data_IF_731775840680
#
_entry.id   IF_731775840680
#
_cell.length_a   1.000
_cell.length_b   1.000
_cell.length_c   1.000
_cell.angle_alpha   90.00
_cell.angle_beta   90.00
_cell.angle_gamma   90.00
#
_symmetry.space_group_name_H-M   'P 1'
#
loop_
_entity.id
_entity.type
_entity.pdbx_description
1 polymer ?
#
# COMPACT_ATOMS: atom_id res chain seq x y z
N UNK A 1 70.60 55.08 -18.41
CA UNK A 1 69.21 55.45 -19.21
C UNK A 1 69.13 53.75 -19.93
N UNK A 2 68.26 52.86 -19.04
CA UNK A 2 68.24 51.50 -19.35
C UNK A 2 66.79 51.24 -19.38
N UNK A 3 66.11 50.94 -20.61
CA UNK A 3 64.78 50.53 -20.46
C UNK A 3 64.21 49.27 -20.52
N UNK A 4 63.57 49.21 -19.42
CA UNK A 4 62.93 47.67 -19.02
C UNK A 4 61.45 47.34 -19.76
N UNK A 5 61.61 46.42 -20.25
CA UNK A 5 60.62 46.07 -21.12
C UNK A 5 59.94 45.17 -20.15
N UNK A 6 58.29 45.46 -19.84
CA UNK A 6 57.89 44.88 -18.69
C UNK A 6 57.12 43.57 -20.19
N UNK A 7 56.81 42.20 -19.97
CA UNK A 7 56.66 41.52 -20.08
C UNK A 7 55.41 40.42 -19.45
N UNK A 8 53.98 40.59 -20.50
CA UNK A 8 52.68 40.87 -19.98
C UNK A 8 52.50 39.07 -20.23
N UNK A 9 52.32 38.16 -19.16
CA UNK A 9 52.31 36.71 -19.31
C UNK A 9 50.32 36.66 -18.94
N UNK A 10 50.09 36.59 -21.05
CA UNK A 10 48.03 36.61 -20.51
C UNK A 10 48.16 35.15 -20.02
N UNK A 11 47.10 34.92 -18.87
CA UNK A 11 46.78 33.37 -18.55
C UNK A 11 45.32 33.42 -19.07
N UNK A 12 45.33 32.12 -20.05
CA UNK A 12 43.84 31.87 -20.65
C UNK A 12 43.37 31.09 -19.71
N UNK A 13 42.34 31.44 -19.04
CA UNK A 13 41.69 30.50 -18.48
C UNK A 13 40.52 29.55 -19.02
N UNK A 14 40.47 29.00 -19.31
CA UNK A 14 39.99 27.76 -20.04
C UNK A 14 39.13 27.14 -19.07
N UNK A 15 37.56 28.08 -19.23
CA UNK A 15 36.10 27.72 -18.26
C UNK A 15 35.66 26.44 -18.75
N UNK A 16 35.81 24.91 -18.54
CA UNK A 16 34.88 23.83 -18.31
C UNK A 16 33.65 24.15 -18.37
N UNK A 17 32.52 24.73 -18.99
CA UNK A 17 31.25 24.30 -18.43
C UNK A 17 30.58 22.96 -18.77
N UNK A 18 30.72 21.79 -17.66
CA UNK A 18 30.17 20.75 -17.57
C UNK A 18 28.58 20.69 -18.13
N UNK A 19 28.15 20.66 -18.70
CA UNK A 19 26.83 20.45 -18.56
C UNK A 19 26.16 19.31 -18.50
N UNK A 20 25.73 19.43 -16.72
CA UNK A 20 25.08 18.25 -16.33
C UNK A 20 23.93 18.19 -16.97
N UNK A 21 23.67 17.46 -17.96
CA UNK A 21 21.97 16.96 -18.34
C UNK A 21 21.65 16.15 -17.13
N UNK A 22 20.32 16.78 -17.03
CA UNK A 22 19.90 16.52 -16.04
C UNK A 22 18.62 15.63 -16.67
N UNK A 23 18.67 14.36 -17.06
CA UNK A 23 18.25 13.42 -17.54
C UNK A 23 16.70 12.96 -16.75
N UNK A 24 15.54 13.77 -16.79
CA UNK A 24 14.43 12.97 -16.24
C UNK A 24 13.88 12.17 -16.49
N UNK A 25 14.57 11.05 -16.43
CA UNK A 25 13.99 9.61 -16.51
C UNK A 25 12.82 9.73 -15.97
N UNK A 26 11.68 9.40 -16.73
CA UNK A 26 10.53 9.12 -16.77
C UNK A 26 10.72 7.51 -16.02
N UNK A 27 10.98 7.96 -14.25
CA UNK A 27 10.30 6.19 -13.66
C UNK A 27 9.12 5.38 -14.12
N UNK A 28 9.39 4.69 -15.12
CA UNK A 28 7.76 3.98 -15.47
C UNK A 28 7.93 3.34 -14.06
N UNK A 29 6.78 3.50 -13.14
CA UNK A 29 6.70 2.54 -11.56
C UNK A 29 6.61 1.33 -12.41
N UNK A 30 7.70 0.19 -12.32
CA UNK A 30 7.68 -0.92 -12.91
C UNK A 30 7.66 -1.03 -11.45
N UNK A 31 6.47 -2.98 -11.33
CA UNK A 31 6.10 -2.99 -10.32
C UNK A 31 7.49 -3.52 -9.59
N UNK A 32 7.30 -3.03 -8.02
CA UNK A 32 8.75 -2.81 -7.18
C UNK A 32 8.28 -4.41 -6.52
N UNK A 33 9.59 -5.17 -7.08
CA UNK A 33 9.48 -6.63 -6.56
C UNK A 33 10.02 -6.51 -4.53
N UNK A 34 9.43 -6.67 -4.18
CA UNK A 34 9.39 -6.92 -2.65
C UNK A 34 10.87 -7.36 -2.08
N UNK A 35 11.65 -6.53 -1.23
CA UNK A 35 12.78 -6.34 -0.38
C UNK A 35 13.37 -8.04 -1.00
N UNK A 36 14.64 -8.05 -1.76
CA UNK A 36 15.17 -9.28 -1.26
C UNK A 36 15.38 -9.92 0.25
N UNK A 37 15.01 -11.00 0.42
CA UNK A 37 15.33 -12.25 1.27
C UNK A 37 13.58 -12.71 1.79
N UNK A 38 12.37 -11.90 1.78
CA UNK A 38 11.27 -12.56 1.76
C UNK A 38 10.11 -12.32 1.18
N UNK A 39 10.53 -13.54 0.81
CA UNK A 39 9.05 -14.04 -0.42
C UNK A 39 7.69 -13.54 -0.16
N UNK A 40 7.21 -12.59 -0.87
CA UNK A 40 5.79 -12.55 -1.18
C UNK A 40 5.27 -13.03 -2.37
N UNK A 41 3.76 -13.57 -1.41
CA UNK A 41 2.96 -14.05 -2.61
C UNK A 41 1.99 -13.06 -2.98
N UNK A 42 1.24 -13.16 -3.89
CA UNK A 42 -0.12 -12.43 -4.14
C UNK A 42 -1.25 -13.37 -4.83
N UNK A 43 -2.66 -12.67 -4.38
CA UNK A 43 -3.27 -13.23 -5.09
C UNK A 43 -4.46 -12.24 -5.23
N UNK A 44 -5.53 -12.41 -6.68
CA UNK A 44 -6.71 -11.88 -6.67
C UNK A 44 -7.81 -12.80 -6.27
N UNK A 45 -8.41 -12.07 -5.23
CA UNK A 45 -9.72 -13.36 -4.61
C UNK A 45 -11.15 -12.68 -5.03
N UNK A 46 -11.23 -11.14 -5.61
CA UNK A 46 -11.92 -10.77 -6.13
C UNK A 46 -12.09 -9.38 -7.10
N UNK A 47 -12.81 -8.71 -7.80
CA UNK A 47 -12.57 -7.68 -8.65
C UNK A 47 -11.92 -6.12 -7.47
N UNK A 48 -12.12 -7.00 -6.52
CA UNK A 48 -11.44 -5.56 -5.40
C UNK A 48 -11.06 -5.82 -3.95
N UNK A 49 -10.90 -7.97 -4.10
CA UNK A 49 -10.00 -8.09 -2.91
C UNK A 49 -9.09 -8.45 -3.71
N UNK A 50 -7.44 -7.89 -2.81
CA UNK A 50 -6.58 -8.39 -2.87
C UNK A 50 -5.89 -9.12 -1.88
N UNK A 51 -4.97 -10.16 -1.73
CA UNK A 51 -4.07 -10.70 -0.63
C UNK A 51 -3.05 -11.05 -0.68
N UNK A 52 -2.02 -10.62 0.05
CA UNK A 52 -0.80 -11.01 0.00
C UNK A 52 0.13 -11.26 1.25
N UNK A 53 0.66 -12.15 1.34
CA UNK A 53 1.36 -13.02 2.16
C UNK A 53 2.63 -13.24 2.23
N UNK A 54 3.93 -13.22 3.55
CA UNK A 54 5.34 -14.14 2.97
C UNK A 54 5.05 -14.72 3.96
N UNK A 55 6.18 -15.22 4.56
CA UNK A 55 6.33 -16.19 5.50
C UNK A 55 5.91 -15.69 7.13
N UNK A 56 5.46 -14.66 7.74
CA UNK A 56 5.63 -13.62 8.86
C UNK A 56 4.10 -13.43 8.97
N UNK A 57 3.12 -12.49 7.63
CA UNK A 57 1.96 -11.98 8.01
C UNK A 57 1.45 -12.33 6.37
N UNK A 58 0.33 -12.33 6.85
CA UNK A 58 -0.84 -12.25 5.79
C UNK A 58 -1.88 -11.49 5.87
N UNK A 59 -2.03 -10.69 4.60
CA UNK A 59 -3.02 -9.23 4.83
C UNK A 59 -4.14 -9.58 3.34
N UNK A 60 -5.18 -9.37 3.95
CA UNK A 60 -6.35 -9.34 2.73
C UNK A 60 -6.68 -7.83 3.29
N UNK A 61 -6.74 -7.26 1.67
CA UNK A 61 -7.81 -5.83 1.19
C UNK A 61 -8.83 -5.56 0.58
N UNK A 62 -9.94 -5.19 0.85
CA UNK A 62 -10.96 -4.56 0.06
C UNK A 62 -11.22 -2.89 -0.40
N UNK A 63 -10.97 -2.67 -1.28
CA UNK A 63 -10.84 -1.15 -2.03
C UNK A 63 -11.41 -0.87 -2.89
N UNK A 64 -13.09 -1.47 -2.80
CA UNK A 64 -14.02 -0.86 -3.72
C UNK A 64 -14.45 0.30 -3.12
N UNK A 65 -14.61 0.74 -1.98
CA UNK A 65 -15.26 1.77 -1.18
C UNK A 65 -13.58 2.78 -2.26
N UNK A 66 -12.83 2.36 -2.22
CA UNK A 66 -11.84 3.93 -2.10
C UNK A 66 -12.20 3.65 -3.85
N UNK A 67 -12.00 2.80 -4.33
CA UNK A 67 -12.71 2.88 -5.89
C UNK A 67 -13.62 3.85 -6.16
N UNK A 68 -14.96 3.41 -5.83
CA UNK A 68 -16.14 4.60 -5.94
C UNK A 68 -16.02 5.62 -5.09
N UNK A 69 -15.05 6.24 -4.21
CA UNK A 69 -14.89 7.63 -4.06
C UNK A 69 -13.47 8.09 -4.56
N UNK A 70 -12.93 8.30 -5.81
CA UNK A 70 -12.04 8.71 -6.27
C UNK A 70 -12.51 9.86 -6.49
N UNK A 71 -11.29 11.01 -6.24
CA UNK A 71 -11.78 12.13 -5.80
C UNK A 71 -11.47 13.04 -4.43
N UNK A 72 -12.18 12.07 -3.52
CA UNK A 72 -12.53 12.22 -2.10
C UNK A 72 -11.05 12.68 -1.25
N UNK A 73 -10.48 13.40 -0.56
CA UNK A 73 -9.60 13.13 0.26
C UNK A 73 -9.41 12.13 1.41
N UNK A 74 -10.15 11.07 0.87
CA UNK A 74 -10.04 10.59 2.50
C UNK A 74 -10.50 8.86 1.39
N UNK A 75 -9.48 7.55 1.80
CA UNK A 75 -9.44 6.48 1.67
C UNK A 75 -9.54 5.48 2.58
N UNK A 76 -10.85 5.14 2.39
CA UNK A 76 -11.01 3.66 3.21
C UNK A 76 -11.47 2.22 2.41
N UNK A 77 -10.39 1.46 3.49
CA UNK A 77 -10.26 0.07 2.75
C UNK A 77 -10.80 -0.83 4.26
N UNK A 78 -11.21 -1.82 3.34
CA UNK A 78 -11.60 -3.02 4.56
C UNK A 78 -10.26 -3.79 4.48
N UNK A 79 -9.86 -3.58 5.30
CA UNK A 79 -8.21 -4.79 5.88
C UNK A 79 -8.80 -6.11 6.82
N UNK A 80 -8.20 -7.16 6.59
CA UNK A 80 -8.45 -7.99 7.10
C UNK A 80 -6.28 -8.39 7.33
N UNK A 81 -5.85 -8.80 8.68
CA UNK A 81 -4.72 -9.09 8.85
C UNK A 81 -4.87 -10.24 10.30
N UNK A 82 -3.41 -11.01 9.18
CA UNK A 82 -3.21 -12.28 10.56
C UNK A 82 -2.06 -12.68 10.23
N UNK A 83 -1.24 -13.57 10.99
CA UNK A 83 0.22 -14.28 11.45
C UNK A 83 -0.01 -15.46 10.13
N UNK A 84 1.23 -15.96 9.93
CA UNK A 84 1.38 -17.25 9.71
C UNK A 84 1.42 -18.54 10.66
N UNK A 85 0.87 -19.70 10.12
CA UNK A 85 0.90 -20.22 11.17
C UNK A 85 1.64 -20.66 12.34
N UNK A 86 3.00 -20.73 12.21
CA UNK A 86 4.21 -20.86 13.19
C UNK A 86 4.95 -19.66 13.41
N UNK A 87 3.94 -18.31 13.39
CA UNK A 87 4.45 -17.23 13.76
C UNK A 87 3.81 -16.61 14.99
N UNK A 88 4.99 -16.46 16.14
CA UNK A 88 4.30 -16.03 17.53
C UNK A 88 3.36 -14.68 17.28
N UNK A 89 2.67 -14.23 18.31
CA UNK A 89 1.60 -13.15 18.11
C UNK A 89 2.09 -12.54 18.88
N UNK A 90 1.84 -11.14 18.43
CA UNK A 90 2.56 -9.75 18.98
C UNK A 90 1.73 -8.82 18.92
N UNK A 91 2.16 -7.45 19.42
CA UNK A 91 1.21 -6.30 19.08
C UNK A 91 1.27 -5.54 18.04
N UNK A 92 1.33 -5.39 16.58
CA UNK A 92 1.02 -4.55 15.88
C UNK A 92 0.63 -2.87 15.93
N UNK A 93 1.73 -2.32 16.21
CA UNK A 93 1.38 -0.60 16.24
C UNK A 93 1.15 -0.18 14.73
N UNK A 94 -0.21 1.16 15.26
CA UNK A 94 -0.25 1.93 14.22
C UNK A 94 1.01 2.61 12.86
N UNK A 95 2.03 2.75 13.25
CA UNK A 95 2.64 3.29 12.62
C UNK A 95 3.45 2.36 12.28
N UNK A 96 2.74 0.91 12.00
CA UNK A 96 3.44 -0.33 11.13
C UNK A 96 2.48 -0.22 9.76
N UNK A 97 1.99 0.52 9.93
CA UNK A 97 0.79 0.74 8.34
C UNK A 97 0.75 1.58 7.54
N UNK A 98 0.94 2.21 6.35
CA UNK A 98 1.11 3.21 5.73
C UNK A 98 0.70 2.39 4.24
N UNK A 99 0.32 3.82 3.29
CA UNK A 99 -0.15 3.65 2.20
C UNK A 99 0.97 4.80 0.88
N UNK A 100 1.08 3.33 0.38
CA UNK A 100 2.13 4.55 -0.72
C UNK A 100 0.77 4.96 -2.27
N UNK A 101 1.22 6.03 -2.44
CA UNK A 101 0.19 6.99 -2.84
C UNK A 101 1.46 7.33 -4.55
N UNK A 102 0.71 7.97 -5.81
CA UNK A 102 1.22 8.22 -6.62
C UNK A 102 2.27 9.49 -6.56
N UNK A 103 1.72 10.43 -5.46
CA UNK A 103 2.31 11.48 -4.50
C UNK A 103 3.65 10.71 -3.67
N UNK A 104 3.35 9.97 -2.82
CA UNK A 104 4.27 9.32 -1.90
C UNK A 104 3.78 8.67 -1.04
N UNK A 105 4.69 8.50 0.21
CA UNK A 105 3.85 7.51 1.80
C UNK A 105 3.13 8.32 2.34
N UNK A 106 1.83 7.80 2.99
CA UNK A 106 0.92 8.78 3.71
C UNK A 106 0.83 7.62 5.13
N UNK A 107 1.23 7.87 6.00
CA UNK A 107 0.70 6.88 7.34
C UNK A 107 -0.55 6.94 7.39
N UNK A 108 -0.87 6.24 8.47
CA UNK A 108 -2.24 6.30 9.16
C UNK A 108 -2.54 7.26 10.06
N UNK A 109 -3.43 8.35 9.59
CA UNK A 109 -4.03 9.42 10.46
C UNK A 109 -4.01 9.32 11.69
N UNK A 110 -3.44 10.51 12.73
CA UNK A 110 -4.06 10.24 14.28
C UNK A 110 -5.28 10.02 14.76
N UNK A 111 -5.48 9.51 15.79
CA UNK A 111 -6.89 9.60 16.47
C UNK A 111 -7.77 10.83 16.19
N UNK A 112 -6.89 11.90 16.82
CA UNK A 112 -7.82 13.37 16.74
C UNK A 112 -7.90 13.92 15.50
N UNK A 113 -7.38 13.83 14.42
CA UNK A 113 -7.46 13.62 12.84
C UNK A 113 -8.49 12.95 12.27
N UNK A 114 -8.11 11.72 13.01
CA UNK A 114 -9.84 10.93 12.08
C UNK A 114 -11.41 11.46 12.87
N UNK A 115 -11.17 11.62 14.43
CA UNK A 115 -12.31 12.07 15.24
C UNK A 115 -12.80 14.07 14.68
N UNK A 116 -11.92 14.12 14.11
CA UNK A 116 -12.64 16.02 13.65
C UNK A 116 -12.77 15.77 11.87
N UNK A 117 -12.59 14.70 11.52
CA UNK A 117 -13.17 13.91 10.03
C UNK A 117 -14.20 13.25 10.39
N UNK A 118 -14.82 12.73 11.31
CA UNK A 118 -15.59 11.46 11.20
C UNK A 118 -17.32 11.59 10.84
N UNK A 119 -17.48 13.04 10.87
CA UNK A 119 -18.61 12.99 10.24
C UNK A 119 -19.22 12.78 8.60
N UNK A 120 -17.57 13.49 8.44
CA UNK A 120 -17.20 13.42 6.88
C UNK A 120 -17.10 11.71 6.25
N UNK A 121 -16.30 11.47 7.36
CA UNK A 121 -16.23 9.53 6.78
C UNK A 121 -17.80 8.84 7.16
N UNK A 122 -18.36 9.68 8.22
CA UNK A 122 -19.86 8.91 7.81
C UNK A 122 -20.59 9.50 6.41
N UNK A 123 -20.58 10.44 6.46
CA UNK A 123 -21.24 10.95 4.89
C UNK A 123 -20.34 10.43 3.98
N UNK A 124 -19.26 10.08 3.63
CA UNK A 124 -18.80 9.30 2.30
C UNK A 124 -19.49 7.99 2.55
N UNK A 125 -19.19 7.19 3.56
CA UNK A 125 -19.71 5.72 3.56
C UNK A 125 -21.58 5.63 3.69
N UNK A 126 -21.91 6.48 3.98
CA UNK A 126 -23.34 6.56 3.30
C UNK A 126 -23.66 6.66 2.15
N UNK A 127 -23.35 7.75 1.59
CA UNK A 127 -23.26 7.78 0.23
C UNK A 127 -23.10 6.56 -0.96
N UNK A 128 -22.46 5.56 -0.02
CA UNK A 128 -21.73 4.49 -1.19
C UNK A 128 -22.69 3.15 -0.31
N UNK A 129 -23.75 3.42 -0.77
CA UNK A 129 -24.55 2.06 -0.29
C UNK A 129 -24.46 0.65 -1.57
N UNK A 130 -23.01 0.30 -1.37
CA UNK A 130 -22.40 -0.32 -2.24
C UNK A 130 -22.49 -1.97 -1.43
N UNK A 131 -22.70 -2.98 -2.03
CA UNK A 131 -22.38 -4.34 -1.16
C UNK A 131 -21.13 -3.84 -1.53
N UNK A 132 -20.51 -4.66 -0.27
CA UNK A 132 -19.07 -4.71 -0.18
C UNK A 132 -18.85 -6.14 -0.72
N UNK A 133 -17.21 -6.27 -1.26
CA UNK A 133 -16.90 -7.71 -1.88
C UNK A 133 -15.83 -8.80 0.04
N UNK A 134 -16.60 -9.58 0.09
CA UNK A 134 -16.26 -10.32 1.23
C UNK A 134 -15.15 -10.27 1.66
N UNK A 135 -14.42 -10.33 2.08
CA UNK A 135 -12.61 -10.19 2.38
C UNK A 135 -12.34 -11.31 3.59
N UNK A 136 -13.25 -12.34 3.51
CA UNK A 136 -13.59 -13.82 4.46
C UNK A 136 -12.70 -14.81 3.51
N UNK A 137 -10.97 -14.87 3.17
CA UNK A 137 -9.83 -15.24 2.25
C UNK A 137 -8.95 -15.66 3.26
N UNK A 138 -9.11 -16.40 4.69
CA UNK A 138 -8.11 -16.53 5.51
C UNK A 138 -7.58 -17.33 5.44
N UNK A 139 -6.66 -18.23 5.78
CA UNK A 139 -5.74 -19.46 6.21
C UNK A 139 -6.26 -20.38 6.70
N UNK A 140 -6.52 -21.63 6.16
CA UNK A 140 -7.50 -22.72 7.27
C UNK A 140 -7.20 -22.71 8.73
N UNK A 141 -6.07 -22.10 8.83
CA UNK A 141 -5.50 -22.02 10.62
C UNK A 141 -6.41 -20.79 11.51
N UNK A 142 -7.12 -19.86 10.55
CA UNK A 142 -7.46 -19.10 11.49
C UNK A 142 -9.17 -18.54 11.71
N UNK A 143 -8.68 -19.24 12.74
CA UNK A 143 -10.60 -19.81 13.09
C UNK A 143 -11.25 -18.65 13.99
N UNK A 144 -11.07 -17.62 14.22
CA UNK A 144 -11.79 -16.61 14.63
C UNK A 144 -11.34 -15.23 14.09
N UNK A 145 -12.26 -14.12 14.79
CA UNK A 145 -12.30 -12.78 14.21
C UNK A 145 -11.87 -12.11 15.70
N UNK A 146 -10.95 -11.07 15.31
CA UNK A 146 -10.75 -9.85 16.55
C UNK A 146 -11.14 -8.62 15.87
N UNK A 147 -11.14 -7.74 16.56
CA UNK A 147 -11.24 -5.91 15.94
C UNK A 147 -10.04 -5.82 15.57
N UNK A 148 -10.11 -4.91 14.18
CA UNK A 148 -8.24 -4.28 14.05
C UNK A 148 -9.23 -2.40 14.62
N UNK A 149 -8.73 -2.61 16.07
CA UNK A 149 -9.01 -1.34 16.70
C UNK A 149 -8.52 0.29 16.17
N UNK A 150 -7.60 0.58 15.26
CA UNK A 150 -6.88 1.25 15.05
C UNK A 150 -8.06 2.39 15.25
N UNK A 151 -8.96 2.41 14.37
CA UNK A 151 -10.29 3.10 14.38
C UNK A 151 -11.65 2.58 15.38
N UNK A 152 -12.71 3.73 15.60
CA UNK A 152 -13.25 3.66 16.07
C UNK A 152 -14.47 3.02 14.98
N UNK A 153 -15.65 2.13 14.83
CA UNK A 153 -16.46 2.11 13.78
C UNK A 153 -17.42 3.49 13.60
N UNK A 154 -17.48 3.79 13.17
CA UNK A 154 -18.01 5.07 12.62
C UNK A 154 -19.56 5.75 13.07
N UNK A 155 -19.84 6.38 14.18
CA UNK A 155 -21.04 6.80 14.69
C UNK A 155 -20.86 5.99 16.02
N UNK A 156 -19.76 4.71 15.97
CA UNK A 156 -19.62 4.04 17.08
C UNK A 156 -19.52 4.78 18.12
N UNK A 157 -19.31 4.44 20.15
CA UNK A 157 -18.90 4.98 21.22
C UNK A 157 -17.54 4.29 21.08
N UNK A 158 -17.11 3.30 20.34
CA UNK A 158 -16.03 2.20 20.84
C UNK A 158 -14.93 3.32 20.51
N UNK A 159 -13.37 2.89 21.76
CA UNK A 159 -12.16 3.40 21.93
C UNK A 159 -11.55 3.52 20.95
N UNK A 160 -10.85 4.25 20.09
CA UNK A 160 -9.52 3.43 18.72
C UNK A 160 -8.29 2.87 20.20
N UNK A 161 -7.55 1.99 19.23
CA UNK A 161 -6.06 2.23 20.06
C UNK A 161 -4.99 2.23 19.37
N UNK A 162 -3.86 2.24 19.86
CA UNK A 162 -2.80 2.75 18.77
C UNK A 162 -1.87 1.27 18.41
N UNK A 163 -2.21 0.39 19.34
CA UNK A 163 -2.08 -0.97 19.11
C UNK A 163 -2.59 -1.68 19.14
N UNK A 164 -2.99 -3.11 18.02
CA UNK A 164 -3.50 -4.25 18.10
C UNK A 164 -2.78 -5.73 18.07
N UNK A 165 -3.26 -6.84 19.23
CA UNK A 165 -2.74 -8.10 19.08
C UNK A 165 -3.06 -8.79 17.80
N UNK A 166 -1.98 -9.33 16.82
CA UNK A 166 -2.24 -9.89 15.74
C UNK A 166 -1.50 -11.32 16.35
N UNK A 167 -2.34 -12.18 15.57
CA UNK A 167 -2.25 -13.66 16.36
C UNK A 167 -2.41 -14.51 14.83
N UNK A 168 -1.66 -16.01 14.76
CA UNK A 168 -2.21 -16.41 13.79
C UNK A 168 -3.73 -17.12 13.51
N UNK A 169 -4.12 -17.54 14.72
CA UNK A 169 -6.01 -17.91 15.09
C UNK A 169 -6.81 -17.13 14.78
N UNK A 170 -6.75 -16.11 14.96
CA UNK A 170 -7.32 -15.27 15.13
C UNK A 170 -7.34 -14.09 13.44
N UNK A 171 -8.01 -13.63 12.96
CA UNK A 171 -8.02 -12.82 12.19
C UNK A 171 -8.63 -11.33 12.54
N UNK A 172 -7.61 -10.12 12.84
CA UNK A 172 -7.85 -8.54 12.74
C UNK A 172 -8.70 -8.60 11.33
N UNK A 173 -9.95 -7.97 11.55
CA UNK A 173 -10.76 -7.31 10.87
C UNK A 173 -11.42 -5.80 11.45
N UNK A 174 -11.02 -5.06 10.46
CA UNK A 174 -12.06 -3.71 10.20
C UNK A 174 -11.48 -2.79 9.19
N UNK A 175 -11.47 -1.51 9.12
CA UNK A 175 -11.41 -0.68 8.53
C UNK A 175 -10.06 0.48 8.80
N UNK A 176 -9.54 0.76 7.84
CA UNK A 176 -8.52 1.55 7.63
C UNK A 176 -8.83 3.20 6.72
N UNK A 177 -8.61 4.12 7.28
CA UNK A 177 -8.61 5.46 6.92
C UNK A 177 -7.70 6.09 6.65
N UNK A 178 -7.35 6.83 5.41
CA UNK A 178 -5.85 7.74 5.20
C UNK A 178 -6.25 8.38 4.46
N UNK A 179 -5.85 10.35 5.06
CA UNK A 179 -6.00 11.02 4.84
C UNK A 179 -5.09 11.71 3.34
N UNK A 180 -5.84 11.83 2.27
CA UNK A 180 -4.99 12.25 1.05
C UNK A 180 -5.14 13.33 0.51
N UNK A 181 -4.16 14.45 1.02
CA UNK A 181 -4.03 16.01 0.44
C UNK A 181 -4.41 15.78 -0.76
N UNK A 182 -5.54 16.94 -1.08
CA UNK A 182 -5.85 16.64 -2.83
C UNK A 182 -6.64 15.84 -3.40
N UNK A 183 -7.50 14.62 -2.61
CA UNK A 183 -7.90 13.68 -3.31
C UNK A 183 -6.63 12.65 -3.75
N UNK A 184 -7.49 11.71 -3.81
CA UNK A 184 -7.33 10.56 -4.82
C UNK A 184 -7.42 10.52 -6.47
N UNK A 185 -6.19 9.93 -7.07
CA UNK A 185 -6.39 10.19 -8.19
C UNK A 185 -6.41 8.03 -8.75
N UNK A 186 -7.09 7.96 -9.99
CA UNK A 186 -6.96 6.92 -11.05
C UNK A 186 -5.16 6.48 -10.90
N UNK A 187 -4.78 5.34 -10.52
CA UNK A 187 -3.88 4.60 -10.76
C UNK A 187 -3.34 3.51 -9.59
N UNK A 188 -2.26 3.71 -9.45
CA UNK A 188 -1.39 2.28 -8.37
C UNK A 188 -1.40 2.84 -7.36
N UNK A 189 -2.00 2.07 -6.19
CA UNK A 189 -1.36 2.07 -4.87
C UNK A 189 -1.24 0.71 -3.41
N UNK A 190 -0.60 0.75 -2.92
CA UNK A 190 0.47 0.15 -1.91
C UNK A 190 -0.32 0.41 -1.09
N UNK A 191 -0.88 -0.57 0.18
CA UNK A 191 -0.98 -0.76 1.45
C UNK A 191 -0.20 -1.54 2.20
N UNK A 192 0.81 -0.90 3.08
CA UNK A 192 2.36 -1.26 3.58
C UNK A 192 2.02 -1.74 4.95
N UNK A 193 2.13 -3.05 5.31
CA UNK A 193 2.28 -3.64 6.63
C UNK A 193 3.38 -4.13 6.82
N UNK A 194 3.98 -3.38 8.26
CA UNK A 194 5.33 -3.84 8.61
C UNK A 194 5.22 -4.38 9.95
N UNK A 195 5.09 -6.17 9.90
CA UNK A 195 5.56 -7.00 10.59
C UNK A 195 6.78 -6.67 11.33
N UNK A 196 6.86 -7.62 12.83
CA UNK A 196 8.62 -7.37 13.35
C UNK A 196 9.68 -7.98 12.57
N UNK A 197 9.30 -8.71 11.24
CA UNK A 197 11.11 -9.32 10.44
C UNK A 197 10.56 -9.18 9.44
N UNK A 198 9.46 -8.51 9.02
CA UNK A 198 9.32 -8.35 7.24
C UNK A 198 8.09 -7.51 6.88
N UNK A 199 8.16 -7.30 5.86
CA UNK A 199 7.24 -5.87 5.37
C UNK A 199 6.06 -7.19 4.14
N UNK A 200 5.13 -6.64 4.22
CA UNK A 200 3.58 -7.38 3.04
C UNK A 200 2.90 -6.14 2.60
N UNK A 201 3.22 -6.20 1.55
CA UNK A 201 2.81 -4.64 0.55
C UNK A 201 1.73 -5.34 -0.65
N UNK A 202 0.48 -4.87 -0.29
CA UNK A 202 -0.63 -4.93 -0.45
C UNK A 202 -0.83 -4.24 -2.14
N UNK A 203 -0.85 -4.43 -3.50
CA UNK A 203 -1.31 -3.69 -4.31
C UNK A 203 -2.48 -3.55 -4.83
N UNK A 204 -3.20 -2.25 -4.85
CA UNK A 204 -4.35 -2.18 -5.33
C UNK A 204 -4.37 -1.29 -6.45
N UNK A 205 -5.36 -1.01 -7.49
CA UNK A 205 -5.05 0.11 -8.46
C UNK A 205 -7.04 0.58 -8.07
N UNK A 206 -7.42 1.97 -7.91
CA UNK A 206 -7.65 2.84 -8.41
C UNK A 206 -8.33 3.14 -9.89
N UNK A 207 -9.52 2.14 -10.25
CA UNK A 207 -9.90 2.00 -11.67
C UNK A 207 -10.97 3.08 -12.27
N UNK A 208 -10.38 3.62 -13.53
CA UNK A 208 -11.76 4.18 -14.31
C UNK A 208 -12.69 3.21 -14.75
N UNK A 209 -14.01 3.68 -15.17
CA UNK A 209 -14.89 2.65 -15.11
C UNK A 209 -15.05 2.00 -16.57
N UNK A 210 -14.62 2.58 -17.17
CA UNK A 210 -13.44 1.16 -18.79
C UNK A 210 -12.89 0.41 -18.10
N UNK A 211 -12.18 0.74 -17.60
CA UNK A 211 -10.78 -0.02 -16.76
C UNK A 211 -11.43 -1.53 -15.86
N UNK A 212 -12.71 -0.87 -15.34
CA UNK A 212 -13.28 -1.61 -14.15
C UNK A 212 -14.04 -2.54 -14.47
N UNK A 213 -14.22 -2.34 -15.82
CA UNK A 213 -15.46 -3.16 -17.21
C UNK A 213 -14.42 -4.18 -17.51
N UNK A 214 -13.39 -3.81 -17.78
CA UNK A 214 -11.99 -4.77 -18.29
C UNK A 214 -11.94 -5.86 -17.52
N UNK A 215 -11.90 -4.85 -16.23
CA UNK A 215 -11.22 -6.38 -15.11
C UNK A 215 -12.25 -7.61 -15.01
N UNK A 216 -13.24 -6.72 -14.94
CA UNK A 216 -14.41 -7.80 -14.79
C UNK A 216 -14.87 -8.93 -16.08
N UNK A 217 -14.28 -8.33 -16.75
CA UNK A 217 -14.74 -9.03 -18.15
C UNK A 217 -13.73 -10.42 -18.08
N UNK A 218 -12.56 -10.12 -18.26
CA UNK A 218 -11.41 -10.22 -18.00
C UNK A 218 -11.02 -11.24 -16.61
N UNK A 219 -11.67 -11.24 -15.39
CA UNK A 219 -11.16 -11.60 -14.19
C UNK A 219 -10.98 -12.91 -14.13
N UNK A 220 -11.15 -13.62 -14.79
CA UNK A 220 -11.35 -15.22 -14.22
C UNK A 220 -9.53 -15.51 -15.18
N UNK A 221 -9.03 -14.74 -16.46
CA UNK A 221 -8.11 -15.21 -16.98
C UNK A 221 -6.83 -14.35 -16.17
N UNK A 222 -7.06 -13.21 -15.64
CA UNK A 222 -5.73 -12.76 -14.80
C UNK A 222 -5.74 -13.28 -13.55
N UNK A 223 -6.93 -13.85 -13.01
CA UNK A 223 -6.75 -14.41 -11.69
C UNK A 223 -5.73 -15.84 -12.13
N UNK A 224 -6.32 -16.68 -13.00
CA UNK A 224 -5.36 -17.37 -13.69
C UNK A 224 -4.01 -17.00 -13.66
N UNK A 225 -3.89 -16.27 -14.66
CA UNK A 225 -2.06 -15.32 -15.04
C UNK A 225 -1.63 -15.17 -13.24
N UNK A 226 -1.97 -14.53 -12.49
CA UNK A 226 -1.73 -14.05 -11.38
C UNK A 226 -1.20 -15.45 -10.49
N UNK A 227 -1.87 -16.31 -10.64
CA UNK A 227 -1.95 -17.61 -9.56
C UNK A 227 -0.75 -18.18 -10.10
N UNK A 228 -0.57 -18.46 -11.72
CA UNK A 228 0.29 -19.39 -11.75
C UNK A 228 1.90 -18.72 -11.72
N UNK A 229 1.84 -17.19 -12.12
CA UNK A 229 3.08 -16.55 -12.09
C UNK A 229 3.71 -16.38 -10.65
N UNK A 230 2.67 -16.50 -9.40
CA UNK A 230 3.61 -17.14 -7.93
C UNK A 230 3.75 -18.62 -7.41
N UNK A 231 3.02 -19.37 -8.45
CA UNK A 231 3.37 -20.67 -7.98
C UNK A 231 4.52 -21.34 -8.67
N UNK A 232 4.73 -20.67 -10.06
CA UNK A 232 6.30 -21.04 -11.01
C UNK A 232 7.32 -20.39 -10.22
N UNK A 233 7.42 -19.70 -8.61
CA UNK A 233 8.80 -19.75 -8.34
C UNK A 233 9.83 -21.02 -8.71
N UNK A 234 10.80 -20.18 -9.10
CA UNK A 234 12.08 -21.17 -9.52
C UNK A 234 12.30 -21.56 -8.09
N UNK A 235 12.39 -23.41 -7.79
CA UNK A 235 12.88 -23.93 -7.19
C UNK A 235 14.70 -23.40 -7.12
N UNK A 236 15.10 -22.40 -6.28
CA UNK A 236 16.57 -21.91 -5.89
C UNK A 236 17.49 -23.61 -6.38
N UNK A 237 18.16 -23.82 -7.16
CA UNK A 237 19.14 -24.50 -7.09
C UNK A 237 20.02 -24.18 -6.10
N UNK A 238 20.29 -25.17 -5.50
CA UNK A 238 21.13 -25.24 -4.36
C UNK A 238 22.31 -25.28 -5.12
N UNK A 239 23.46 -24.66 -5.11
CA UNK A 239 24.66 -24.54 -5.00
C UNK A 239 25.57 -24.42 -3.91
#
# INVERSE_FOLDING_TARGET
>A
MMKMRSVSTAVVVASLAALASVQAGSQQQGVQIPQPGVPQIMTLQANFVRVAYNNEGYVILGYQIANRTVGDEWVMLDVGITLMERTPSYRLKREAISLDTPDGTLPLPTIEEYRANEAKLQGLQNRLKVQRDSIDYFPPWTHGVNRLGFFSDLGSRALPWDETEVTNSRACLGQLYFHVPGGTKYGQYWVNVKFAQSLVRVPFRLFTKDEEKKLSKNYGSIKKQVDEAFRKKPAQKGS
#
